data_IF_821483795434
#
_entry.id   IF_821483795434
#
_cell.length_a   1.000
_cell.length_b   1.000
_cell.length_c   1.000
_cell.angle_alpha   90.00
_cell.angle_beta   90.00
_cell.angle_gamma   90.00
#
_symmetry.space_group_name_H-M   'P 1'
#
loop_
_entity.id
_entity.type
_entity.pdbx_description
1 polymer ?
#
# COMPACT_ATOMS: atom_id res chain seq x y z
N UNK A 1 7.77 -8.31 11.19
CA UNK A 1 8.43 -7.39 10.53
C UNK A 1 9.30 -7.09 10.73
N UNK A 2 10.28 -6.98 9.53
CA UNK A 2 11.94 -6.93 9.78
C UNK A 2 12.18 -5.47 10.46
N UNK A 3 13.31 -5.99 11.54
CA UNK A 3 13.66 -4.38 11.75
C UNK A 3 14.12 -3.12 11.01
N UNK A 4 15.03 -3.60 9.71
CA UNK A 4 15.54 -2.82 8.73
C UNK A 4 14.29 -2.06 7.96
N UNK A 5 12.83 -2.92 7.99
CA UNK A 5 11.91 -2.07 7.48
C UNK A 5 10.93 -1.24 8.57
N UNK A 6 10.95 -1.27 9.63
CA UNK A 6 10.29 -0.58 10.86
C UNK A 6 11.35 0.85 10.48
N UNK A 7 12.50 0.82 10.57
CA UNK A 7 13.59 1.94 10.80
C UNK A 7 13.47 2.50 9.61
N UNK A 8 12.63 2.06 8.31
CA UNK A 8 12.83 2.75 6.66
C UNK A 8 11.06 3.22 7.12
N UNK A 9 10.03 2.92 7.42
CA UNK A 9 8.49 3.35 7.48
C UNK A 9 9.07 4.87 8.76
N UNK A 10 9.75 4.46 10.11
CA UNK A 10 10.03 5.62 10.82
C UNK A 10 11.00 6.94 10.15
N UNK A 11 12.06 6.58 8.50
CA UNK A 11 12.31 7.58 7.80
C UNK A 11 11.06 8.23 7.19
N UNK A 12 10.24 7.56 6.98
CA UNK A 12 9.29 7.96 5.63
C UNK A 12 7.92 7.78 6.35
N UNK A 13 7.39 9.07 6.99
CA UNK A 13 6.31 8.76 8.11
C UNK A 13 5.13 9.42 6.59
N UNK A 14 5.27 9.67 5.52
CA UNK A 14 4.48 9.73 4.07
C UNK A 14 4.13 7.95 3.22
N UNK A 15 4.72 7.37 4.51
CA UNK A 15 4.83 6.02 3.43
C UNK A 15 3.79 5.33 4.60
N UNK A 16 2.56 4.83 3.70
CA UNK A 16 1.76 3.60 4.25
C UNK A 16 2.38 2.20 4.18
N UNK A 17 2.37 1.37 5.30
CA UNK A 17 2.61 -0.44 5.46
C UNK A 17 1.68 -0.74 5.57
N UNK A 18 1.20 -1.74 4.42
CA UNK A 18 0.28 -2.48 4.93
C UNK A 18 1.14 -3.89 4.82
N UNK A 19 0.80 -4.50 6.03
CA UNK A 19 1.17 -6.01 6.63
C UNK A 19 0.48 -6.82 6.24
N UNK A 20 0.43 -7.56 5.39
CA UNK A 20 -0.55 -8.92 4.59
C UNK A 20 -0.23 -10.04 5.29
N UNK A 21 -0.78 -11.46 6.21
CA UNK A 21 -0.29 -12.54 6.80
C UNK A 21 -1.01 -13.25 5.32
N UNK A 22 0.05 -14.27 4.65
CA UNK A 22 -0.27 -15.12 4.26
C UNK A 22 -0.54 -16.43 4.50
N UNK A 23 -0.56 -16.69 5.15
CA UNK A 23 -1.28 -17.28 5.90
C UNK A 23 -2.36 -17.76 6.36
N UNK A 24 -3.30 -16.27 6.39
CA UNK A 24 -4.14 -16.09 7.21
C UNK A 24 -5.15 -15.90 5.63
N UNK A 25 -4.48 -15.06 4.82
CA UNK A 25 -5.24 -14.23 3.73
C UNK A 25 -4.97 -14.92 2.61
N UNK A 26 -5.02 -16.12 2.19
CA UNK A 26 -4.81 -17.09 1.11
C UNK A 26 -5.33 -16.97 0.06
N UNK A 27 -5.91 -16.77 0.12
CA UNK A 27 -6.97 -16.23 -1.25
C UNK A 27 -6.72 -14.93 -2.03
N UNK A 28 -6.38 -13.83 -0.86
CA UNK A 28 -5.99 -12.36 -1.27
C UNK A 28 -4.31 -12.67 -2.36
N UNK A 29 -3.61 -13.15 -1.54
CA UNK A 29 -2.08 -13.86 -2.00
C UNK A 29 -2.41 -15.11 -3.32
N UNK A 30 -3.56 -15.49 -3.09
CA UNK A 30 -4.01 -16.56 -4.83
C UNK A 30 -4.19 -15.22 -5.79
N UNK A 31 -5.30 -14.68 -5.68
CA UNK A 31 -5.71 -13.40 -6.63
C UNK A 31 -4.61 -12.51 -6.69
N UNK A 32 -3.92 -11.68 -5.91
CA UNK A 32 -2.79 -10.92 -6.12
C UNK A 32 -1.55 -11.85 -6.97
N UNK A 33 -1.34 -12.89 -7.47
CA UNK A 33 -0.20 -13.91 -7.58
C UNK A 33 0.72 -13.66 -7.05
N UNK A 34 0.66 -13.92 -5.34
CA UNK A 34 1.48 -14.08 -5.07
C UNK A 34 2.61 -15.44 -4.86
N UNK A 35 3.60 -15.75 -5.37
CA UNK A 35 3.54 -17.01 -5.36
C UNK A 35 5.32 -17.10 -4.46
N UNK A 36 6.30 -16.19 -3.81
CA UNK A 36 7.21 -16.46 -3.33
C UNK A 36 7.00 -15.37 -2.26
N UNK A 37 7.73 -15.55 -1.03
CA UNK A 37 7.97 -14.72 0.12
C UNK A 37 9.60 -14.75 0.45
N UNK A 38 9.42 -13.36 0.91
CA UNK A 38 8.56 -12.37 1.12
C UNK A 38 8.60 -11.71 -0.42
N UNK A 39 7.03 -10.96 -0.38
CA UNK A 39 6.78 -9.99 -1.55
C UNK A 39 6.70 -8.94 -0.93
N UNK A 40 7.12 -7.90 -2.15
CA UNK A 40 6.61 -6.28 -1.88
C UNK A 40 5.86 -5.90 -2.84
N UNK A 41 5.12 -4.96 -2.65
CA UNK A 41 4.41 -3.80 -4.03
C UNK A 41 3.74 -3.33 -3.40
N UNK A 42 4.49 -1.73 -4.39
CA UNK A 42 3.74 -0.56 -3.96
C UNK A 42 3.00 0.04 -4.53
N UNK A 43 2.26 1.01 -4.27
CA UNK A 43 0.94 1.37 -4.94
C UNK A 43 0.88 3.13 -4.39
N UNK A 44 0.79 3.56 -5.82
CA UNK A 44 0.81 5.19 -5.64
C UNK A 44 -0.98 5.67 -6.53
N UNK A 45 -1.91 5.74 -5.40
CA UNK A 45 -3.24 6.52 -5.74
C UNK A 45 -3.30 6.28 -7.10
N UNK A 46 -4.05 6.39 -7.87
CA UNK A 46 -4.46 6.64 -9.35
C UNK A 46 -3.35 5.56 -10.47
N UNK A 47 -2.01 5.69 -10.15
CA UNK A 47 -1.40 4.66 -11.06
C UNK A 47 -1.50 3.39 -10.56
N UNK A 48 -2.24 2.94 -9.24
CA UNK A 48 -2.37 1.22 -8.87
C UNK A 48 -0.52 0.92 -8.69
N UNK A 49 -0.84 -0.24 -9.54
CA UNK A 49 0.36 -0.89 -8.83
C UNK A 49 2.00 -0.74 -9.43
N UNK A 50 2.76 -0.05 -9.03
CA UNK A 50 4.14 0.90 -9.70
C UNK A 50 4.82 -0.45 -9.31
N UNK A 51 5.19 -0.87 -8.49
CA UNK A 51 6.50 -2.04 -8.78
C UNK A 51 6.36 -2.75 -7.54
N UNK A 52 6.49 -4.41 -7.94
CA UNK A 52 6.37 -5.47 -7.66
C UNK A 52 7.68 -6.24 -7.60
N UNK A 53 8.29 -6.78 -6.39
CA UNK A 53 9.48 -7.78 -6.16
C UNK A 53 9.55 -8.50 -4.94
N UNK A 54 10.13 -9.12 -4.99
CA UNK A 54 11.08 -9.98 -3.67
C UNK A 54 12.11 -10.17 -3.39
N UNK A 55 12.66 -9.92 -2.36
CA UNK A 55 13.60 -9.49 -1.70
C UNK A 55 14.20 -10.27 -0.33
N UNK A 56 15.34 -10.40 0.03
CA UNK A 56 16.09 -11.15 1.41
C UNK A 56 16.28 -9.66 2.17
N UNK A 57 17.28 -10.71 2.81
CA UNK A 57 18.28 -9.88 4.19
C UNK A 57 19.43 -8.92 2.88
N UNK A 58 19.86 -9.55 1.94
CA UNK A 58 21.05 -9.04 1.29
C UNK A 58 20.29 -8.07 0.19
N UNK A 59 19.42 -8.55 -0.26
CA UNK A 59 18.93 -7.85 -1.43
C UNK A 59 18.02 -6.14 -0.71
N UNK A 60 17.93 -5.84 0.39
CA UNK A 60 17.42 -5.57 0.74
C UNK A 60 17.15 -3.29 0.66
N UNK A 61 18.33 -3.39 -0.16
CA UNK A 61 18.66 -2.05 -0.77
C UNK A 61 17.19 -1.91 -2.21
N UNK A 62 16.73 -3.13 -2.44
CA UNK A 62 15.84 -2.93 -3.94
C UNK A 62 14.48 -2.24 -3.20
N UNK A 63 14.24 -1.75 -1.78
CA UNK A 63 13.71 -0.91 -1.35
C UNK A 63 13.65 0.31 -1.04
N UNK A 64 14.82 0.82 -1.08
CA UNK A 64 15.56 2.18 -1.04
C UNK A 64 15.92 2.07 -2.78
N UNK A 65 16.01 1.81 -3.30
CA UNK A 65 16.11 1.99 -4.76
C UNK A 65 14.45 2.51 -5.44
N UNK A 66 13.32 1.46 -5.13
CA UNK A 66 12.36 1.75 -5.47
C UNK A 66 11.54 3.09 -4.85
N UNK A 67 12.11 3.55 -3.25
CA UNK A 67 11.84 4.68 -2.57
C UNK A 67 12.35 5.75 -3.54
N UNK A 68 13.33 5.69 -4.19
CA UNK A 68 13.87 6.49 -4.96
C UNK A 68 13.68 6.79 -6.11
N UNK A 69 13.25 5.80 -6.78
CA UNK A 69 12.53 5.88 -8.36
C UNK A 69 11.19 6.26 -8.17
N UNK A 70 10.84 6.07 -6.96
CA UNK A 70 9.16 6.24 -7.07
C UNK A 70 8.20 7.14 -5.91
N UNK A 71 9.67 8.04 -5.29
CA UNK A 71 9.17 8.51 -4.25
C UNK A 71 7.84 9.86 -4.36
N UNK A 72 7.76 10.38 -3.27
CA UNK A 72 6.95 10.71 -2.94
C UNK A 72 6.68 12.32 -3.13
N UNK A 73 6.92 12.09 -4.59
CA UNK A 73 6.10 13.63 -5.57
C UNK A 73 5.06 14.01 -4.97
N UNK A 74 4.97 14.87 -3.95
CA UNK A 74 3.76 15.52 -3.06
C UNK A 74 2.53 16.41 -4.11
N UNK A 75 3.23 15.88 -5.33
CA UNK A 75 2.50 17.14 -6.11
C UNK A 75 1.47 16.10 -7.41
N UNK A 76 0.36 16.31 -7.34
CA UNK A 76 -0.47 16.15 -8.23
C UNK A 76 -1.18 14.97 -8.70
N UNK A 77 -1.62 14.09 -7.44
CA UNK A 77 -2.20 12.76 -7.20
C UNK A 77 -3.65 13.39 -7.85
N UNK A 78 -4.29 13.03 -9.67
CA UNK A 78 -4.92 12.97 -10.14
C UNK A 78 -6.31 11.99 -9.61
N UNK A 79 -7.40 12.21 -9.82
CA UNK A 79 -8.51 11.35 -9.48
C UNK A 79 -7.65 9.33 -9.23
N UNK A 80 -8.23 8.92 -8.45
CA UNK A 80 -7.96 7.60 -8.10
C UNK A 80 -8.76 6.48 -9.13
N UNK A 81 -7.70 5.72 -9.94
CA UNK A 81 -7.72 4.73 -11.03
C UNK A 81 -7.54 3.59 -9.74
N UNK A 82 -8.68 2.91 -9.56
CA UNK A 82 -8.25 1.93 -8.36
C UNK A 82 -7.17 0.95 -9.05
N UNK A 83 -7.71 -0.73 -8.79
CA UNK A 83 -6.97 -1.58 -8.39
C UNK A 83 -7.08 -1.93 -9.96
N UNK A 84 -6.17 -2.92 -10.50
CA UNK A 84 -6.10 -2.80 -12.41
C UNK A 84 -6.94 -3.83 -12.81
N UNK A 85 -7.63 -3.63 -13.89
CA UNK A 85 -8.98 -4.06 -14.21
C UNK A 85 -8.58 -5.86 -13.91
N UNK A 86 -7.38 -6.74 -14.53
CA UNK A 86 -6.97 -8.21 -13.77
C UNK A 86 -7.21 -8.45 -12.08
N UNK A 87 -6.90 -7.20 -11.66
CA UNK A 87 -7.24 -7.34 -10.16
C UNK A 87 -8.57 -7.10 -9.48
N UNK A 88 -9.50 -6.47 -10.28
CA UNK A 88 -11.01 -5.93 -10.34
C UNK A 88 -11.99 -7.14 -10.62
N UNK A 89 -11.68 -7.99 -11.08
CA UNK A 89 -12.56 -8.85 -12.17
C UNK A 89 -12.68 -9.99 -11.48
N UNK A 90 -12.63 -10.02 -10.12
CA UNK A 90 -13.20 -11.06 -9.34
C UNK A 90 -13.89 -10.57 -7.98
N UNK A 91 -14.12 -9.54 -8.08
CA UNK A 91 -15.00 -9.04 -6.79
C UNK A 91 -16.53 -8.90 -7.12
N UNK A 92 -17.41 -10.01 -6.85
CA UNK A 92 -18.60 -10.07 -5.99
C UNK A 92 -19.12 -9.53 -4.89
N UNK A 93 -19.08 -8.02 -5.59
CA UNK A 93 -18.75 -7.34 -4.20
C UNK A 93 -20.48 -6.22 -4.19
N UNK A 94 -21.42 -6.97 -3.54
CA UNK A 94 -22.41 -6.20 -3.56
C UNK A 94 -22.33 -4.96 -3.23
N UNK A 95 -23.44 -3.83 -3.47
CA UNK A 95 -23.17 -2.39 -3.18
C UNK A 95 -23.90 -2.42 -1.91
N UNK A 96 -23.12 -1.12 -0.89
CA UNK A 96 -23.75 -0.72 -0.07
C UNK A 96 -22.54 -0.34 1.07
N UNK A 97 -21.82 0.83 1.02
CA UNK A 97 -21.43 1.42 2.23
C UNK A 97 -21.77 2.80 1.96
N UNK A 98 -22.79 3.22 2.19
CA UNK A 98 -23.40 4.99 2.03
C UNK A 98 -22.28 5.53 2.73
N UNK A 99 -21.42 6.59 1.94
CA UNK A 99 -21.08 7.70 3.30
C UNK A 99 -21.65 8.98 3.30
N UNK A 100 -22.49 9.10 4.40
CA UNK A 100 -23.21 10.52 5.10
C UNK A 100 -22.66 10.80 6.05
N UNK A 101 -22.68 12.16 6.23
CA UNK A 101 -21.98 12.55 7.68
C UNK A 101 -20.31 12.70 7.52
N UNK A 102 -19.88 13.93 7.84
CA UNK A 102 -20.40 15.02 8.17
C UNK A 102 -19.01 15.81 8.96
N UNK A 103 -19.10 17.50 8.36
CA UNK A 103 -17.43 17.73 8.54
C UNK A 103 -17.79 18.18 10.19
N UNK A 104 -16.85 18.53 10.71
CA UNK A 104 -16.47 19.08 12.19
C UNK A 104 -15.46 18.97 12.97
N UNK A 105 -14.47 19.98 12.62
CA UNK A 105 -13.21 19.78 13.46
C UNK A 105 -13.37 20.27 14.54
N UNK A 106 -13.04 20.07 15.66
CA UNK A 106 -13.54 20.60 17.31
C UNK A 106 -11.96 20.09 17.51
N UNK A 107 -11.18 21.64 17.99
CA UNK A 107 -9.88 21.62 18.69
C UNK A 107 -10.28 22.20 20.30
N UNK A 108 -9.62 21.15 20.96
CA UNK A 108 -9.93 21.56 22.43
C UNK A 108 -8.93 22.85 22.62
N UNK A 109 -9.18 23.79 22.85
CA UNK A 109 -8.00 24.74 23.48
C UNK A 109 -7.94 24.78 24.60
N UNK A 110 -6.51 25.01 25.70
CA UNK A 110 -6.13 24.41 26.48
C UNK A 110 -5.87 26.06 27.39
N UNK A 111 -6.39 26.44 28.16
CA UNK A 111 -6.51 27.14 29.22
C UNK A 111 -7.20 26.92 30.74
#
# INVERSE_FOLDING_TARGET
MSQKVCQLAGMHPELQFLMVNSNEQKEMCRRLNVHVLPMFRFYRGAEGRICSFSCTISTIYKIKDALKRHGVQLENLGPDKGLEKSELQNSDIDASYNMDGGVGAVVPNNE
#
